data_IF_730552668211
#
_entry.id   IF_730552668211
#
_cell.length_a   1.000
_cell.length_b   1.000
_cell.length_c   1.000
_cell.angle_alpha   90.00
_cell.angle_beta   90.00
_cell.angle_gamma   90.00
#
_symmetry.space_group_name_H-M   'P 1'
#
loop_
_entity.id
_entity.type
_entity.pdbx_description
1 polymer ?
#
# COMPACT_ATOMS: atom_id res chain seq x y z
N UNK A 1 1.25 -9.51 -8.69
CA UNK A 1 1.22 -8.80 -7.55
C UNK A 1 -0.29 -8.14 -6.74
N UNK A 2 -0.17 -8.05 -6.09
CA UNK A 2 -1.59 -7.79 -5.00
C UNK A 2 -2.31 -6.46 -5.41
N UNK A 3 -0.92 -5.22 -5.92
CA UNK A 3 -1.73 -4.30 -6.34
C UNK A 3 -1.79 -4.13 -7.78
N UNK A 4 -3.03 -3.83 -8.30
CA UNK A 4 -3.46 -4.15 -10.38
C UNK A 4 -2.47 -2.58 -10.46
N UNK A 5 -2.63 -1.68 -9.78
CA UNK A 5 -1.91 -0.11 -10.43
C UNK A 5 -0.87 -0.39 -10.39
N UNK A 6 -0.10 -0.96 -9.77
CA UNK A 6 1.56 -0.81 -9.49
C UNK A 6 1.97 -1.70 -10.57
N UNK A 7 2.86 -1.08 -11.70
CA UNK A 7 3.50 -1.73 -12.76
C UNK A 7 4.98 -1.97 -12.89
N UNK A 8 5.59 -1.13 -11.97
CA UNK A 8 7.01 -1.39 -11.69
C UNK A 8 7.32 -0.68 -10.19
N UNK A 9 8.17 -0.95 -9.64
CA UNK A 9 8.91 -0.49 -8.76
C UNK A 9 10.36 -0.56 -8.43
N UNK A 10 11.48 0.61 -8.15
CA UNK A 10 12.67 0.37 -7.93
C UNK A 10 12.63 0.75 -6.79
N UNK A 11 13.60 0.13 -5.80
CA UNK A 11 14.46 0.32 -4.32
C UNK A 11 15.42 0.87 -4.33
N UNK A 12 15.74 1.74 -3.41
CA UNK A 12 17.38 1.78 -3.56
C UNK A 12 17.62 2.27 -2.23
N UNK A 13 18.03 1.36 -0.72
CA UNK A 13 17.74 1.65 0.44
C UNK A 13 16.44 1.73 1.30
N UNK A 14 15.89 3.01 1.36
CA UNK A 14 15.19 3.26 1.88
C UNK A 14 14.18 3.95 0.95
N UNK A 15 14.44 4.41 0.12
CA UNK A 15 14.02 5.08 -0.82
C UNK A 15 13.47 3.66 -1.77
N UNK A 16 12.00 4.60 -2.70
CA UNK A 16 11.42 3.27 -3.88
C UNK A 16 10.73 4.30 -4.65
N UNK A 17 10.71 4.00 -5.83
CA UNK A 17 10.17 5.15 -6.74
C UNK A 17 8.67 3.98 -7.24
N UNK A 18 7.83 3.85 -7.10
CA UNK A 18 6.58 3.10 -8.06
C UNK A 18 6.01 3.77 -8.85
N UNK A 19 5.97 2.90 -9.98
CA UNK A 19 4.87 3.14 -11.68
C UNK A 19 3.92 2.87 -11.31
N UNK A 20 3.07 3.49 -12.01
CA UNK A 20 1.45 3.32 -11.92
C UNK A 20 1.17 2.93 -13.49
N UNK A 21 0.39 2.18 -13.90
CA UNK A 21 0.07 1.86 -14.97
C UNK A 21 -0.79 3.14 -16.06
N UNK A 22 -0.57 4.25 -15.49
CA UNK A 22 -1.05 4.96 -15.80
C UNK A 22 0.42 6.65 -16.27
N UNK A 23 1.43 5.54 -16.12
CA UNK A 23 3.00 6.24 -16.56
C UNK A 23 2.96 7.02 -15.24
N UNK A 24 2.53 7.44 -14.04
CA UNK A 24 2.79 7.85 -13.17
C UNK A 24 4.12 7.67 -12.06
N UNK A 25 4.77 8.03 -12.00
CA UNK A 25 5.80 7.81 -10.65
C UNK A 25 5.64 8.64 -9.17
N UNK A 26 5.91 7.46 -8.50
CA UNK A 26 5.22 8.49 -7.30
C UNK A 26 6.57 7.99 -6.23
N UNK A 27 7.46 9.07 -6.20
CA UNK A 27 8.61 8.77 -5.14
C UNK A 27 8.17 8.69 -3.79
N UNK A 28 8.60 7.37 -2.99
CA UNK A 28 8.55 7.25 -1.48
C UNK A 28 9.57 6.97 -0.38
N UNK A 29 9.70 7.29 0.07
CA UNK A 29 10.68 6.95 1.48
C UNK A 29 9.91 5.59 2.42
N UNK A 30 10.57 4.66 3.25
CA UNK A 30 10.48 3.49 3.38
C UNK A 30 10.42 4.33 4.69
N UNK A 31 9.38 4.21 6.28
CA UNK A 31 9.43 4.72 6.85
C UNK A 31 10.33 3.67 8.15
N UNK A 32 8.75 2.44 7.98
CA UNK A 32 9.24 1.45 8.53
C UNK A 32 9.08 0.42 8.05
N UNK A 33 9.57 -1.08 7.87
CA UNK A 33 9.61 -2.42 7.61
C UNK A 33 9.55 -3.24 8.38
N UNK A 34 8.64 -3.81 9.38
CA UNK A 34 8.80 -4.46 10.70
C UNK A 34 7.96 -5.92 10.48
N UNK A 35 9.22 -6.95 10.35
CA UNK A 35 8.44 -8.47 10.28
C UNK A 35 7.85 -8.66 11.85
N UNK A 36 8.10 -8.52 12.74
CA UNK A 36 7.67 -8.81 14.06
C UNK A 36 6.29 -8.31 14.40
N UNK A 37 5.65 -6.72 14.09
CA UNK A 37 4.65 -6.06 14.14
C UNK A 37 3.81 -6.16 12.93
N UNK A 38 4.80 -6.67 11.92
CA UNK A 38 4.05 -6.75 10.71
C UNK A 38 3.33 -5.91 10.68
N UNK A 39 4.11 -4.19 10.36
CA UNK A 39 3.99 -3.23 9.60
C UNK A 39 4.69 -2.84 8.75
N UNK A 40 4.27 -2.29 7.55
CA UNK A 40 4.50 -1.33 6.66
C UNK A 40 4.64 0.08 6.62
N UNK A 41 5.52 0.86 6.56
CA UNK A 41 5.23 2.75 6.66
C UNK A 41 5.70 3.33 5.63
N UNK A 42 4.86 4.31 4.99
CA UNK A 42 5.71 4.23 4.36
C UNK A 42 5.20 6.25 3.81
N UNK A 43 6.03 7.38 3.34
CA UNK A 43 5.43 8.63 2.99
C UNK A 43 5.88 8.78 1.22
N UNK A 44 5.16 9.47 0.74
CA UNK A 44 4.81 9.85 -0.60
C UNK A 44 6.02 11.22 -0.33
N UNK A 45 7.23 11.14 -1.34
CA UNK A 45 8.09 12.52 -1.64
C UNK A 45 7.93 13.56 -2.42
N UNK A 46 6.65 13.26 -3.05
CA UNK A 46 6.63 14.27 -4.54
C UNK A 46 6.05 15.32 -3.57
N UNK A 47 6.64 16.79 -4.12
CA UNK A 47 5.81 18.27 -3.89
C UNK A 47 4.21 18.55 -3.85
N UNK A 48 3.33 17.83 -4.47
CA UNK A 48 2.45 17.75 -4.55
C UNK A 48 1.31 17.28 -3.33
N UNK A 49 2.47 16.43 -2.25
CA UNK A 49 1.80 16.16 -0.83
C UNK A 49 2.80 17.10 0.18
N UNK A 50 1.67 18.12 0.87
CA UNK A 50 2.56 18.72 1.88
C UNK A 50 2.86 17.58 3.25
N UNK A 51 2.28 16.77 3.13
CA UNK A 51 2.42 15.55 4.36
C UNK A 51 1.58 14.58 3.63
N UNK A 52 2.17 13.15 3.78
CA UNK A 52 1.76 11.71 3.50
C UNK A 52 2.12 10.93 4.13
N UNK A 53 1.57 9.85 5.08
CA UNK A 53 1.75 9.23 5.47
C UNK A 53 0.88 7.45 5.16
N UNK A 54 1.15 6.88 5.09
CA UNK A 54 0.25 5.38 4.58
C UNK A 54 1.07 4.73 5.45
N UNK A 55 0.30 3.81 6.32
CA UNK A 55 0.58 2.78 7.02
C UNK A 55 -0.13 0.98 6.74
N UNK A 56 0.74 0.20 6.41
CA UNK A 56 -0.33 -1.16 6.05
C UNK A 56 0.42 -2.30 7.38
N UNK A 57 -0.97 -2.53 8.06
CA UNK A 57 -1.06 -3.63 8.73
C UNK A 57 -1.35 -4.83 8.87
N UNK A 58 -0.88 -5.99 9.00
CA UNK A 58 -1.59 -7.53 9.13
C UNK A 58 -1.72 -7.85 10.86
N UNK A 59 -2.98 -7.79 10.77
CA UNK A 59 -3.41 -8.22 12.48
C UNK A 59 -3.53 -9.83 12.34
N UNK A 60 -3.44 -10.71 13.23
CA UNK A 60 -3.42 -11.92 12.94
C UNK A 60 -4.54 -12.10 14.21
N UNK A 61 -6.20 -12.81 13.29
CA UNK A 61 -7.23 -13.03 13.54
C UNK A 61 -7.17 -14.62 14.29
N UNK A 62 -6.71 -15.48 13.77
CA UNK A 62 -6.71 -16.63 14.33
C UNK A 62 -5.59 -17.57 12.92
N UNK A 63 -5.14 -19.15 13.00
CA UNK A 63 -4.28 -19.72 12.48
C UNK A 63 -3.93 -19.42 10.74
N UNK A 64 -5.30 -19.39 10.38
CA UNK A 64 -5.69 -19.05 8.91
C UNK A 64 -6.01 -17.69 8.83
N UNK A 65 -6.58 -16.71 9.84
CA UNK A 65 -7.32 -15.51 9.56
C UNK A 65 -6.88 -14.02 9.58
N UNK A 66 -6.46 -13.56 9.14
CA UNK A 66 -5.82 -12.05 9.58
C UNK A 66 -6.97 -11.03 8.61
N UNK A 67 -6.89 -9.72 9.18
CA UNK A 67 -7.16 -8.07 9.07
C UNK A 67 -5.94 -7.37 8.48
N UNK A 68 -6.31 -7.22 7.37
CA UNK A 68 -4.71 -6.12 6.70
C UNK A 68 -5.83 -4.88 6.21
N UNK A 69 -5.11 -4.26 7.14
CA UNK A 69 -5.28 -2.62 7.42
C UNK A 69 -4.41 -1.78 6.47
N UNK A 70 -5.13 -0.78 5.82
CA UNK A 70 -4.35 0.32 4.91
C UNK A 70 -4.79 1.60 5.57
N UNK A 71 -4.12 2.12 6.26
CA UNK A 71 -4.39 3.39 6.60
C UNK A 71 -3.26 4.82 5.74
N UNK A 72 -4.67 5.92 5.24
CA UNK A 72 -3.60 7.04 4.50
C UNK A 72 -4.02 7.99 5.43
N UNK A 73 -2.79 8.88 6.06
CA UNK A 73 -3.41 10.15 5.95
C UNK A 73 -2.27 11.34 5.07
N UNK A 74 -3.23 12.39 4.67
CA UNK A 74 -2.48 12.89 3.44
C UNK A 74 -3.24 14.45 3.42
N UNK A 75 -2.23 15.45 3.35
CA UNK A 75 -2.37 16.88 3.19
C UNK A 75 -1.92 17.59 1.80
N UNK A 76 -2.65 17.55 0.53
CA UNK A 76 -4.21 18.15 0.53
C UNK A 76 -5.05 16.42 0.86
N UNK A 77 -6.08 16.83 1.80
CA UNK A 77 -7.26 15.50 1.78
C UNK A 77 -7.57 15.28 0.49
N UNK A 78 -7.50 15.64 -0.38
CA UNK A 78 -7.95 14.79 -1.96
C UNK A 78 -7.18 14.36 -1.92
N UNK A 79 -5.49 13.93 -2.30
CA UNK A 79 -4.99 13.04 -2.61
C UNK A 79 -4.92 11.93 -1.56
N UNK A 80 -5.01 11.92 -0.77
CA UNK A 80 -5.27 11.34 0.26
C UNK A 80 -6.77 10.00 0.08
N UNK A 81 -7.54 10.56 -0.33
CA UNK A 81 -9.15 10.09 -0.77
C UNK A 81 -8.30 9.06 -2.11
N UNK A 82 -7.58 9.88 -3.24
CA UNK A 82 -7.09 9.23 -3.96
C UNK A 82 -6.23 7.86 -3.73
N UNK A 83 -5.11 7.94 -2.88
CA UNK A 83 -4.21 7.03 -2.55
C UNK A 83 -5.89 5.73 -2.13
N UNK A 84 -6.27 5.94 -0.90
CA UNK A 84 -7.26 5.15 -0.46
C UNK A 84 -8.07 4.94 -1.65
N UNK A 85 -8.60 5.06 -2.73
CA UNK A 85 -9.19 4.63 -4.02
C UNK A 85 -8.25 3.52 -4.16
N UNK A 86 -7.03 3.57 -4.09
CA UNK A 86 -6.01 2.60 -5.12
C UNK A 86 -5.67 1.64 -4.12
N UNK A 87 -5.70 1.90 -2.86
CA UNK A 87 -5.19 0.82 -1.77
C UNK A 87 -6.56 -0.03 -1.42
N UNK A 88 -8.10 0.38 -2.11
CA UNK A 88 -9.17 -0.29 -1.43
C UNK A 88 -9.34 -1.16 -2.72
N UNK A 89 -9.25 -1.11 -4.07
CA UNK A 89 -8.59 -2.05 -5.34
C UNK A 89 -7.79 -3.08 -5.05
N UNK A 90 -6.58 -2.60 -4.34
CA UNK A 90 -5.24 -3.41 -3.86
C UNK A 90 -5.71 -4.15 -2.87
N UNK A 91 -6.68 -3.96 -1.76
CA UNK A 91 -6.90 -4.95 -0.75
C UNK A 91 -7.91 -5.65 -1.47
N UNK A 92 -8.54 -5.31 -1.98
CA UNK A 92 -9.70 -6.54 -2.48
C UNK A 92 -9.12 -7.34 -3.46
N UNK A 93 -8.05 -7.28 -4.16
CA UNK A 93 -7.11 -8.12 -5.16
C UNK A 93 -6.51 -8.97 -4.11
N UNK A 94 -6.26 -8.11 -3.07
CA UNK A 94 -5.21 -9.43 -1.92
C UNK A 94 -5.98 -10.05 -1.07
N UNK A 95 -7.49 -9.88 -0.99
CA UNK A 95 -8.59 -10.96 -0.85
C UNK A 95 -8.69 -11.96 -1.44
N UNK A 96 -8.81 -12.08 -2.99
CA UNK A 96 -9.44 -12.92 -3.90
C UNK A 96 -7.68 -13.59 -4.03
N UNK A 97 -6.18 -13.28 -4.08
CA UNK A 97 -5.54 -14.34 -4.24
C UNK A 97 -5.19 -15.69 -3.10
N UNK A 98 -5.71 -14.57 -1.53
CA UNK A 98 -5.73 -15.72 -0.67
C UNK A 98 -6.88 -16.55 -0.38
N UNK A 99 -8.16 -16.28 -0.90
CA UNK A 99 -9.79 -16.15 -0.61
C UNK A 99 -10.15 -17.22 -1.95
N UNK A 100 -9.09 -17.78 -3.15
CA UNK A 100 -9.39 -17.86 -4.37
C UNK A 100 -10.17 -18.94 -4.60
N UNK A 101 -11.06 -18.91 -5.48
CA UNK A 101 -11.90 -20.13 -5.80
C UNK A 101 -13.08 -21.30 -4.74
N UNK A 102 -13.81 -20.74 -4.04
CA UNK A 102 -14.21 -21.85 -3.18
C UNK A 102 -15.32 -22.67 -4.27
N UNK A 103 -14.80 -23.46 -5.39
CA UNK A 103 -14.75 -23.84 -6.46
C UNK A 103 -13.81 -25.02 -6.79
N UNK A 104 -13.04 -25.78 -6.03
CA UNK A 104 -12.43 -26.55 -6.53
C UNK A 104 -12.26 -28.16 -6.46
#
# INVERSE_FOLDING_TARGET
>A
TWFPGIVEVKVEGQMRVIKTNADLEMPEEILTNDFISRRFQYKITSPMFQEHLSTIDVIELGPMDSLVIYGVDAVPAMLGLAIAGGASGALSRLKEIFEGDKNG
#
